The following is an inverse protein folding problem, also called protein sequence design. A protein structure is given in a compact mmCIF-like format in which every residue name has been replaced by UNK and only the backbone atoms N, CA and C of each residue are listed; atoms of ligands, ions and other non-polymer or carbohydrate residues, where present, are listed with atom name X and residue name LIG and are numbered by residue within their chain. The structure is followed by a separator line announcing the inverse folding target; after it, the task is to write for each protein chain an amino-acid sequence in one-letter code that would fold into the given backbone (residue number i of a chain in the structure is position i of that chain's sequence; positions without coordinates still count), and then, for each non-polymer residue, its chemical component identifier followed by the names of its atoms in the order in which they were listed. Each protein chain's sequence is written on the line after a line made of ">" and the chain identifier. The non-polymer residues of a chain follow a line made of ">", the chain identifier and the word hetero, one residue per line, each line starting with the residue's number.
data_IF_887463633901
#
_entry.id   IF_887463633901
#
_cell.length_a   1.000
_cell.length_b   1.000
_cell.length_c   1.000
_cell.angle_alpha   90.00
_cell.angle_beta   90.00
_cell.angle_gamma   90.00
#
_symmetry.space_group_name_H-M   'P 1'
#
loop_
_entity.id
_entity.type
_entity.pdbx_description
1 polymer ?
#
# COMPACT_ATOMS: atom_id res chain seq x y z
N UNK A 1 -8.60 -11.90 8.87
CA UNK A 1 -7.44 -12.42 8.37
C UNK A 1 -6.88 -12.21 7.25
N UNK A 2 -5.62 -11.25 7.14
CA UNK A 2 -4.88 -11.35 6.04
C UNK A 2 -4.44 -13.02 5.96
N UNK A 3 -4.94 -13.54 4.85
CA UNK A 3 -4.31 -15.07 4.84
C UNK A 3 -2.84 -15.67 3.98
N UNK A 4 -2.35 -13.90 3.75
CA UNK A 4 -0.94 -14.50 3.47
C UNK A 4 -0.04 -14.30 4.77
N UNK A 5 -0.94 -13.93 5.80
CA UNK A 5 0.15 -13.87 6.70
C UNK A 5 1.49 -14.83 7.50
N UNK A 6 0.52 -16.19 6.59
CA UNK A 6 1.21 -17.39 6.72
C UNK A 6 3.05 -17.22 6.74
N UNK A 7 2.81 -16.53 5.65
CA UNK A 7 3.87 -16.28 4.54
C UNK A 7 5.34 -15.76 4.65
N UNK A 8 4.63 -14.74 6.09
CA UNK A 8 5.74 -13.75 6.55
C UNK A 8 5.08 -13.50 7.65
N UNK A 9 5.58 -14.13 8.77
CA UNK A 9 4.48 -14.09 10.11
C UNK A 9 5.59 -12.51 11.08
N UNK A 10 4.79 -11.98 11.33
CA UNK A 10 5.67 -10.75 11.73
C UNK A 10 6.21 -10.96 12.98
N UNK A 11 6.45 -12.00 13.81
CA UNK A 11 7.63 -12.40 14.72
C UNK A 11 8.57 -12.79 14.72
N UNK A 12 9.42 -13.28 13.15
CA UNK A 12 9.79 -13.91 12.12
C UNK A 12 10.57 -13.18 11.18
N UNK A 13 11.71 -12.36 11.51
CA UNK A 13 12.64 -12.14 10.24
C UNK A 13 12.80 -12.52 8.24
N UNK A 14 12.21 -12.02 7.75
CA UNK A 14 11.71 -12.68 6.37
C UNK A 14 13.30 -12.73 5.71
N UNK A 15 13.93 -14.03 4.86
CA UNK A 15 14.57 -14.82 4.14
C UNK A 15 15.21 -13.59 2.86
N UNK A 16 13.79 -13.15 2.63
CA UNK A 16 14.00 -11.45 1.27
C UNK A 16 14.95 -10.61 1.42
N UNK A 17 15.51 -10.27 1.17
CA UNK A 17 16.10 -9.16 1.23
C UNK A 17 15.76 -7.65 1.39
N UNK A 18 14.33 -7.91 0.73
CA UNK A 18 13.94 -6.02 0.15
C UNK A 18 12.88 -6.44 0.93
N UNK A 19 12.39 -6.86 2.01
CA UNK A 19 11.27 -7.14 3.25
C UNK A 19 12.09 -7.35 4.36
N UNK A 20 11.49 -6.54 5.26
CA UNK A 20 11.88 -6.96 6.70
C UNK A 20 10.50 -6.91 7.68
N UNK A 21 10.36 -7.70 8.69
CA UNK A 21 9.75 -7.58 9.84
C UNK A 21 9.94 -6.66 11.16
N UNK A 22 11.16 -6.08 10.78
CA UNK A 22 11.64 -4.82 11.52
C UNK A 22 11.58 -5.22 13.15
N UNK A 23 11.95 -6.32 13.26
CA UNK A 23 12.77 -6.71 14.64
C UNK A 23 13.87 -6.24 15.30
N UNK A 24 14.66 -6.02 14.46
CA UNK A 24 15.87 -5.05 14.79
C UNK A 24 16.12 -3.62 13.64
N UNK A 25 15.17 -2.88 14.09
CA UNK A 25 15.09 -1.21 13.81
C UNK A 25 16.93 -0.93 13.71
N UNK A 26 17.37 -1.17 14.63
CA UNK A 26 19.23 -0.60 13.96
C UNK A 26 19.87 -0.95 13.23
N UNK A 27 20.05 -2.43 13.07
CA UNK A 27 20.16 -3.23 11.71
C UNK A 27 18.75 -3.88 10.39
N UNK A 28 18.16 -2.76 10.24
CA UNK A 28 17.74 -3.17 8.59
C UNK A 28 18.43 -3.73 7.91
N UNK A 29 18.30 -4.89 7.01
CA UNK A 29 18.88 -5.66 6.06
C UNK A 29 19.86 -4.62 5.35
N UNK A 30 18.90 -3.54 4.38
CA UNK A 30 19.56 -2.64 4.01
C UNK A 30 19.56 -1.09 4.49
N UNK A 31 20.39 -1.24 5.48
CA UNK A 31 20.98 0.11 6.59
C UNK A 31 21.79 0.82 5.83
N UNK A 32 22.82 0.22 4.94
CA UNK A 32 23.46 1.29 4.05
C UNK A 32 23.42 1.54 3.01
N UNK A 33 22.05 1.25 2.56
CA UNK A 33 20.89 1.79 1.25
C UNK A 33 19.70 2.69 1.73
N UNK A 34 19.58 3.05 2.73
CA UNK A 34 18.69 4.23 3.32
C UNK A 34 19.06 5.56 3.23
N UNK A 35 18.05 6.11 2.82
CA UNK A 35 18.17 7.53 2.24
C UNK A 35 18.43 8.47 3.63
N UNK A 36 19.58 9.50 3.30
CA UNK A 36 19.61 10.25 4.32
C UNK A 36 19.06 11.08 5.53
N UNK A 37 18.58 10.89 6.02
CA UNK A 37 17.11 11.66 7.24
C UNK A 37 16.45 10.95 7.40
N UNK A 38 15.99 9.43 6.74
CA UNK A 38 14.88 8.46 6.77
C UNK A 38 14.61 8.23 7.84
N UNK A 39 13.30 8.23 8.60
CA UNK A 39 13.01 7.46 9.35
C UNK A 39 12.26 6.12 9.39
N UNK A 40 12.69 5.64 10.40
CA UNK A 40 12.56 4.08 10.28
C UNK A 40 11.72 3.97 11.96
N UNK A 41 10.06 3.26 11.32
CA UNK A 41 9.58 3.23 9.78
C UNK A 41 9.39 4.49 9.28
N UNK A 42 9.55 4.30 7.78
CA UNK A 42 8.98 5.45 7.51
C UNK A 42 7.96 5.44 7.37
N UNK A 43 6.67 6.94 7.48
CA UNK A 43 5.76 7.53 7.32
C UNK A 43 5.35 7.62 5.92
N UNK A 44 4.39 7.02 5.17
CA UNK A 44 4.11 7.47 3.95
C UNK A 44 2.52 7.59 3.29
N UNK A 45 2.05 7.66 4.60
CA UNK A 45 0.43 8.04 4.81
C UNK A 45 -0.26 7.08 4.36
N UNK A 46 -0.04 6.04 5.19
CA UNK A 46 -1.08 4.21 4.55
C UNK A 46 -2.12 4.62 6.12
N UNK A 47 -1.51 5.16 7.25
CA UNK A 47 -2.94 4.92 8.15
C UNK A 47 -3.68 6.21 7.86
N UNK A 48 -3.62 7.35 6.89
CA UNK A 48 -4.61 8.39 6.37
C UNK A 48 -5.48 7.75 5.62
N UNK A 49 -4.67 6.96 4.32
CA UNK A 49 -5.49 6.37 3.46
C UNK A 49 -6.37 5.25 3.63
N UNK A 50 -5.71 4.23 4.70
CA UNK A 50 -6.77 3.17 5.45
C UNK A 50 -7.89 3.58 6.10
N UNK A 51 -7.59 4.93 6.91
CA UNK A 51 -8.97 5.40 7.09
C UNK A 51 -10.11 5.82 6.02
N UNK A 52 -9.77 6.86 4.99
CA UNK A 52 -10.41 7.17 4.36
C UNK A 52 -11.10 5.91 3.10
N UNK A 53 -10.25 4.52 3.44
CA UNK A 53 -10.60 3.60 2.68
C UNK A 53 -11.93 3.15 2.92
N UNK A 54 -11.98 3.30 4.74
CA UNK A 54 -12.65 2.24 5.46
C UNK A 54 -14.44 3.66 5.20
N UNK A 55 -13.97 4.81 5.27
CA UNK A 55 -14.89 5.37 5.03
C UNK A 55 -15.72 5.63 4.02
N UNK A 56 -14.84 4.92 2.61
CA UNK A 56 -15.44 4.73 1.36
C UNK A 56 -15.89 3.33 1.46
N UNK A 57 -16.06 2.35 1.85
CA UNK A 57 -15.92 1.39 2.16
C UNK A 57 -17.42 1.42 3.14
N UNK A 58 -17.77 2.30 3.93
CA UNK A 58 -19.03 2.32 4.70
C UNK A 58 -20.16 3.34 3.81
N UNK A 59 -19.45 4.28 2.93
CA UNK A 59 -20.47 5.13 1.99
C UNK A 59 -21.20 3.87 1.11
N UNK A 60 -19.74 3.20 0.16
CA UNK A 60 -20.48 2.33 -0.49
C UNK A 60 -21.40 0.84 0.54
N UNK A 61 -21.57 0.71 1.07
CA UNK A 61 -22.75 0.13 1.69
C UNK A 61 -23.72 0.23 2.04
N UNK A 62 -23.69 1.77 2.61
CA UNK A 62 -24.84 2.33 2.80
C UNK A 62 -25.70 3.10 1.53
N UNK A 63 -25.08 3.06 0.35
CA UNK A 63 -25.62 3.19 -0.75
C UNK A 63 -26.31 1.65 -0.96
N UNK A 64 -25.24 0.86 -1.65
CA UNK A 64 -25.81 -0.82 -1.84
C UNK A 64 -27.11 -1.04 -0.88
N UNK A 65 -27.38 -1.00 0.64
CA UNK A 65 -28.65 -0.56 1.50
C UNK A 65 -29.73 -0.48 0.80
N UNK A 66 -29.45 1.30 0.89
CA UNK A 66 -30.28 2.17 0.53
C UNK A 66 -30.86 1.86 -1.36
N UNK A 67 -30.17 1.45 -2.16
CA UNK A 67 -30.48 0.65 -3.17
C UNK A 67 -31.76 -0.11 -3.30
N UNK A 68 -30.82 -1.36 -2.71
CA UNK A 68 -31.88 -2.68 -2.30
C UNK A 68 -33.10 -2.36 -1.43
N UNK A 69 -33.31 -1.37 -0.86
CA UNK A 69 -34.71 -1.25 -0.18
C UNK A 69 -35.85 -0.54 -1.23
N UNK A 70 -34.81 0.41 -1.86
CA UNK A 70 -36.05 0.88 -3.00
C UNK A 70 -36.16 0.13 -4.16
N UNK A 71 -35.46 -0.90 -4.34
CA UNK A 71 -35.68 -2.06 -5.23
C UNK A 71 -36.64 -2.76 -4.88
N UNK A 72 -36.74 -3.08 -3.60
CA UNK A 72 -38.07 -3.99 -3.26
C UNK A 72 -38.99 -3.37 -3.07
N UNK A 73 -39.15 -2.23 -2.99
CA UNK A 73 -40.41 -0.99 -3.31
C UNK A 73 -40.51 -0.69 -4.64
N UNK A 74 -40.39 -1.44 -5.44
CA UNK A 74 -40.71 -0.70 -6.96
C UNK A 74 -40.32 0.26 -7.08
N UNK A 75 -39.15 1.28 -6.93
CA UNK A 75 -38.67 2.46 -7.33
C UNK A 75 -37.96 2.42 -8.98
N UNK A 76 -38.55 3.65 -9.52
CA UNK A 76 -38.23 3.66 -10.47
C UNK A 76 -36.68 4.33 -10.77
N UNK A 77 -35.76 3.61 -12.36
CA UNK A 77 -34.74 3.61 -12.16
C UNK A 77 -34.22 5.18 -12.45
N UNK A 78 -35.20 6.46 -12.24
CA UNK A 78 -34.67 7.62 -11.78
C UNK A 78 -34.18 7.74 -10.35
N UNK A 79 -34.86 7.80 -9.70
CA UNK A 79 -35.12 7.44 -8.30
C UNK A 79 -33.42 6.56 -7.90
N UNK A 80 -33.24 5.58 -8.08
CA UNK A 80 -31.78 4.64 -8.27
C UNK A 80 -30.35 5.51 -8.29
N UNK A 81 -31.09 6.43 -9.71
CA UNK A 81 -29.91 7.31 -10.71
C UNK A 81 -29.54 8.40 -9.66
N UNK A 82 -30.55 9.08 -8.60
CA UNK A 82 -30.35 10.07 -7.80
C UNK A 82 -29.71 9.88 -6.88
N UNK A 83 -30.03 8.26 -6.00
CA UNK A 83 -29.05 7.79 -4.99
C UNK A 83 -27.36 7.86 -5.45
N UNK A 84 -27.43 7.09 -6.76
CA UNK A 84 -25.70 6.52 -7.13
C UNK A 84 -25.32 7.97 -7.28
N UNK A 85 -25.66 8.55 -7.64
CA UNK A 85 -25.27 10.07 -7.99
C UNK A 85 -24.92 10.81 -6.70
N UNK A 86 -25.64 11.10 -5.72
CA UNK A 86 -25.73 11.37 -4.96
C UNK A 86 -24.57 10.69 -3.73
N UNK A 87 -24.19 9.90 -3.73
CA UNK A 87 -23.55 8.23 -3.05
C UNK A 87 -22.10 8.79 -3.42
N UNK A 88 -22.19 8.56 -5.18
CA UNK A 88 -20.73 8.62 -6.47
C UNK A 88 -20.22 9.72 -5.95
N UNK A 89 -20.86 11.19 -5.76
CA UNK A 89 -20.57 12.64 -5.13
C UNK A 89 -19.45 12.60 -4.02
N UNK A 90 -19.64 11.83 -3.04
CA UNK A 90 -19.21 11.53 -1.77
C UNK A 90 -17.81 10.75 -1.93
N UNK A 91 -18.18 9.12 -2.68
CA UNK A 91 -16.86 8.62 -2.96
C UNK A 91 -16.18 9.38 -3.98
N UNK A 92 -16.87 10.19 -5.04
CA UNK A 92 -15.67 11.27 -5.48
C UNK A 92 -14.69 11.67 -5.10
N UNK A 93 -15.23 12.32 -3.85
CA UNK A 93 -14.39 13.62 -2.81
C UNK A 93 -13.69 12.73 -1.64
N UNK A 94 -13.78 11.14 -1.30
CA UNK A 94 -12.95 10.54 -0.66
C UNK A 94 -11.83 10.63 -1.52
N UNK A 95 -12.18 9.28 -2.64
CA UNK A 95 -11.31 9.31 -3.45
C UNK A 95 -9.92 10.60 -4.01
N UNK A 96 -10.45 11.98 -4.08
CA UNK A 96 -9.26 12.63 -4.40
C UNK A 96 -8.82 13.53 -2.93
N UNK A 97 -9.19 13.16 -1.85
CA UNK A 97 -8.32 13.03 -0.57
C UNK A 97 -7.28 12.12 -0.67
N UNK A 98 -7.77 11.23 -1.39
CA UNK A 98 -6.50 9.99 -0.96
C UNK A 98 -5.22 9.88 -2.25
N UNK A 99 -5.97 10.48 -3.41
CA UNK A 99 -5.02 11.12 -4.00
C UNK A 99 -4.09 12.19 -3.93
N UNK A 100 -4.60 13.13 -3.06
CA UNK A 100 -4.11 14.12 -2.14
C UNK A 100 -2.87 13.42 -1.50
N UNK A 101 -3.45 12.60 -0.52
CA UNK A 101 -2.30 12.02 0.43
C UNK A 101 -1.37 11.10 -0.33
N UNK A 102 -1.53 10.81 -1.21
CA UNK A 102 -0.58 9.54 -2.22
C UNK A 102 0.28 10.43 -2.97
N UNK A 103 0.35 11.99 -3.21
CA UNK A 103 1.03 13.23 -4.19
C UNK A 103 1.96 13.30 -3.21
N UNK A 104 1.40 14.26 -2.03
CA UNK A 104 2.03 14.55 -0.63
C UNK A 104 3.33 13.58 -0.48
N UNK A 105 2.58 12.20 -0.57
CA UNK A 105 4.17 11.40 -0.14
C UNK A 105 5.00 10.72 -1.41
N UNK A 106 4.39 10.73 -2.65
CA UNK A 106 4.90 10.65 -3.40
C UNK A 106 6.04 11.70 -3.74
N UNK A 107 5.53 13.18 -3.73
CA UNK A 107 6.64 14.18 -3.44
C UNK A 107 7.89 14.24 -2.84
N UNK A 108 7.25 13.64 -1.43
CA UNK A 108 8.40 13.54 -0.51
C UNK A 108 9.26 12.41 -0.45
N UNK A 109 8.56 11.28 -1.29
CA UNK A 109 9.23 10.09 -0.97
C UNK A 109 10.02 9.51 -2.50
N UNK A 110 9.89 10.24 -3.05
CA UNK A 110 10.37 9.23 -4.65
C UNK A 110 11.89 9.33 -4.72
N UNK A 111 12.24 7.68 -5.52
CA UNK A 111 13.68 8.20 -5.01
C UNK A 111 13.87 7.52 -3.95
N UNK A 112 13.42 7.41 -2.35
CA UNK A 112 14.11 7.38 -1.39
C UNK A 112 13.92 5.77 -1.20
N UNK A 113 15.16 5.55 -0.28
CA UNK A 113 14.77 3.94 0.17
C UNK A 113 15.05 3.89 1.39
N UNK A 114 13.62 3.67 2.18
CA UNK A 114 13.46 3.62 3.49
C UNK A 114 12.70 2.64 3.77
N UNK A 115 12.33 2.55 4.91
CA UNK A 115 11.72 1.33 5.97
C UNK A 115 9.63 1.24 5.85
N UNK A 116 9.40 0.92 4.60
CA UNK A 116 8.04 1.68 4.06
C UNK A 116 6.87 -0.03 4.71
N UNK A 117 5.84 0.42 5.70
CA UNK A 117 4.82 -0.81 6.00
C UNK A 117 3.96 -0.93 4.77
N UNK A 118 3.78 -2.40 4.80
CA UNK A 118 3.20 -2.67 3.59
C UNK A 118 4.38 -4.00 2.59
N UNK A 119 4.29 -5.06 2.63
CA UNK A 119 4.89 -5.89 1.95
C UNK A 119 4.43 -7.50 1.96
N UNK A 120 5.19 -8.26 1.31
CA UNK A 120 4.63 -9.82 1.33
C UNK A 120 3.04 -9.84 1.34
N UNK A 121 2.16 -9.40 0.56
CA UNK A 121 0.82 -9.79 0.91
C UNK A 121 0.22 -9.28 2.15
N UNK A 122 0.99 -8.73 3.30
CA UNK A 122 0.24 -8.12 4.54
C UNK A 122 0.00 -7.10 4.25
N UNK A 123 -0.72 -6.55 4.94
CA UNK A 123 -1.03 -4.72 5.33
C UNK A 123 0.02 -4.10 6.34
N UNK A 124 0.09 -5.15 7.73
CA UNK A 124 0.81 -5.13 8.55
C UNK A 124 1.94 -5.42 8.98
N UNK A 125 2.81 -5.18 10.09
CA UNK A 125 3.99 -6.34 10.22
C UNK A 125 4.96 -6.56 9.10
N UNK A 126 5.24 -5.84 8.11
CA UNK A 126 6.16 -6.66 6.88
C UNK A 126 6.02 -4.89 6.49
N UNK A 127 7.53 -4.83 6.01
CA UNK A 127 7.94 -3.44 5.61
C UNK A 127 8.72 -3.94 3.85
N UNK A 128 9.26 -2.76 3.37
CA UNK A 128 9.53 -2.61 2.13
C UNK A 128 10.42 -1.89 2.09
N UNK A 129 11.69 -2.03 1.05
CA UNK A 129 12.76 -0.98 0.99
C UNK A 129 12.34 0.06 0.55
N UNK A 130 12.01 0.25 -0.73
CA UNK A 130 10.81 1.17 -1.64
C UNK A 130 9.44 1.68 -1.45
N UNK A 131 9.45 2.88 -2.11
CA UNK A 131 7.52 3.21 -1.67
C UNK A 131 6.87 2.85 -2.75
N UNK A 132 7.49 3.06 -4.27
CA UNK A 132 7.07 2.69 -5.54
C UNK A 132 8.07 1.88 -6.49
N UNK A 133 8.00 0.17 -6.37
CA UNK A 133 8.63 -0.15 -6.89
C UNK A 133 8.44 -0.37 -8.70
N UNK A 134 8.78 -0.65 -9.57
CA UNK A 134 7.90 -0.44 -11.19
C UNK A 134 7.04 -1.83 -11.20
N UNK A 135 7.78 -2.92 -9.59
CA UNK A 135 6.87 -4.46 -9.98
C UNK A 135 5.36 -4.47 -9.79
N UNK A 136 4.54 -2.47 -8.93
CA UNK A 136 3.39 -2.41 -9.24
C UNK A 136 2.92 -1.74 -10.11
N UNK A 137 3.65 -1.49 -11.35
CA UNK A 137 3.23 -0.13 -12.37
C UNK A 137 3.43 0.20 -13.23
N UNK A 138 4.38 -1.38 -13.60
CA UNK A 138 4.17 -2.01 -15.16
C UNK A 138 4.87 -1.59 -16.28
N UNK A 139 5.35 -0.31 -15.59
CA UNK A 139 5.51 0.61 -17.25
C UNK A 139 7.06 0.78 -17.27
N UNK A 140 8.26 0.08 -16.29
CA UNK A 140 9.35 0.04 -16.52
C UNK A 140 9.53 -1.41 -15.77
N UNK A 141 10.19 -2.34 -16.44
CA UNK A 141 10.80 -3.49 -15.48
C UNK A 141 12.29 -3.44 -15.15
N UNK A 142 12.09 -2.86 -14.24
CA UNK A 142 13.20 -2.28 -13.33
C UNK A 142 13.02 -2.82 -11.65
N UNK A 143 14.15 -3.29 -11.16
CA UNK A 143 13.85 -3.40 -9.62
C UNK A 143 14.27 -2.82 -9.16
N UNK A 144 13.78 -2.37 -8.07
CA UNK A 144 14.68 -1.75 -6.26
C UNK A 144 15.75 -1.62 -6.17
N UNK A 145 16.64 -0.98 -6.40
CA UNK A 145 18.14 -0.96 -5.40
C UNK A 145 18.56 -2.02 -5.13
N UNK A 146 17.85 -1.81 -3.68
CA UNK A 146 17.98 -3.17 -2.66
C UNK A 146 17.45 -4.67 -3.13
N UNK A 147 16.92 -4.39 -4.23
CA UNK A 147 16.29 -6.16 -5.42
C UNK A 147 17.92 -6.09 -6.19
N UNK A 148 18.22 -5.16 -6.66
CA UNK A 148 19.68 -5.10 -7.59
C UNK A 148 20.50 -5.35 -7.22
N UNK A 149 20.73 -4.84 -5.67
CA UNK A 149 21.98 -5.37 -4.83
C UNK A 149 22.01 -6.52 -4.96
N UNK A 150 20.76 -6.82 -4.40
CA UNK A 150 20.74 -8.97 -3.86
C UNK A 150 20.78 -9.61 -4.90
N UNK A 151 20.22 -9.93 -6.24
CA UNK A 151 20.34 -10.15 -7.74
C UNK A 151 21.96 -10.69 -8.41
N UNK A 152 22.62 -8.82 -8.17
CA UNK A 152 23.95 -8.46 -8.10
C UNK A 152 24.56 -9.68 -7.35
N UNK A 153 24.44 -9.83 -5.72
CA UNK A 153 25.61 -10.51 -5.04
C UNK A 153 25.21 -11.96 -5.18
N UNK A 154 24.40 -12.41 -6.13
CA UNK A 154 23.70 -14.02 -6.33
C UNK A 154 24.76 -14.24 -7.65
N UNK A 155 24.54 -13.34 -8.48
CA UNK A 155 25.04 -13.35 -9.47
C UNK A 155 26.56 -13.61 -9.93
N UNK A 156 26.96 -12.83 -8.72
CA UNK A 156 28.75 -12.73 -8.39
C UNK A 156 29.15 -14.11 -8.10
N UNK A 157 28.15 -14.44 -6.98
CA UNK A 157 28.30 -15.66 -6.35
C UNK A 157 28.35 -17.20 -6.79
N UNK A 158 27.73 -17.25 -8.00
CA UNK A 158 27.80 -18.23 -9.12
C UNK A 158 28.54 -18.34 -10.39
N UNK A 159 29.41 -17.05 -10.43
CA UNK A 159 29.68 -16.97 -11.69
C UNK A 159 31.32 -16.45 -11.02
N UNK A 160 31.53 -17.04 -9.93
CA UNK A 160 33.13 -16.98 -9.74
C UNK A 160 33.74 -18.35 -9.85
#
# INVERSE_FOLDING_TARGET
>A
KDTFSYFFPPDREPHEPNITALLDPENVKWKHLLSPGIKIPTKWGKEEIEELQIERQDISRKMNSEISKLKNKGASEQELENIRRKFGEKIKKINEKINQVRDKYRSELEGKIGVFEGAGYTSKGIYRSEFNIGMFNGKKNSYGPVSEEAILKIINHLSN
#
